data_IF_979405340174
#
_entry.id   IF_979405340174
#
_cell.length_a   1.000
_cell.length_b   1.000
_cell.length_c   1.000
_cell.angle_alpha   90.00
_cell.angle_beta   90.00
_cell.angle_gamma   90.00
#
_symmetry.space_group_name_H-M   'P 1'
#
loop_
_entity.id
_entity.type
_entity.pdbx_description
1 polymer ?
#
# COMPACT_ATOMS: atom_id res chain seq x y z
N UNK A 1 -41.23 21.76 19.58
CA UNK A 1 -40.04 22.94 19.32
C UNK A 1 -39.70 23.62 20.62
N UNK A 2 -38.48 23.86 20.78
CA UNK A 2 -38.23 25.01 22.19
C UNK A 2 -38.63 26.17 22.35
N UNK A 3 -38.65 26.61 23.30
CA UNK A 3 -39.51 28.05 22.93
C UNK A 3 -38.28 28.85 22.58
N UNK A 4 -37.17 28.50 22.65
CA UNK A 4 -36.05 29.00 21.92
C UNK A 4 -35.93 29.34 20.40
N UNK A 5 -35.88 28.23 20.13
CA UNK A 5 -36.28 28.57 18.71
C UNK A 5 -37.48 28.79 18.07
N UNK A 6 -38.38 28.70 18.74
CA UNK A 6 -40.20 29.59 18.04
C UNK A 6 -39.62 30.94 18.39
N UNK A 7 -38.68 31.47 19.26
CA UNK A 7 -38.68 33.28 19.38
C UNK A 7 -37.54 33.39 18.63
N UNK A 8 -36.71 32.63 18.24
CA UNK A 8 -35.52 32.87 16.72
C UNK A 8 -36.31 33.35 15.66
N UNK A 9 -36.80 32.08 15.15
CA UNK A 9 -37.38 31.80 13.94
C UNK A 9 -38.66 33.36 13.33
N UNK A 10 -39.54 33.41 15.01
CA UNK A 10 -40.19 34.50 14.54
C UNK A 10 -39.27 35.70 14.66
N UNK A 11 -38.35 36.10 15.27
CA UNK A 11 -37.55 37.88 15.03
C UNK A 11 -36.59 37.52 13.80
N UNK A 12 -36.27 36.81 13.27
CA UNK A 12 -35.38 36.53 12.04
C UNK A 12 -36.31 36.59 10.74
N UNK A 13 -37.65 35.81 11.25
CA UNK A 13 -38.82 35.24 9.74
C UNK A 13 -39.75 35.86 9.52
N UNK A 14 -40.19 36.70 10.24
CA UNK A 14 -41.34 36.83 11.35
C UNK A 14 -41.86 38.66 11.72
N UNK A 15 -42.19 39.35 11.05
CA UNK A 15 -42.81 40.79 11.48
C UNK A 15 -43.80 40.81 12.36
N UNK A 16 -43.19 40.33 14.15
CA UNK A 16 -44.02 40.83 14.82
C UNK A 16 -43.99 42.14 15.08
N UNK A 17 -45.24 42.31 15.14
CA UNK A 17 -45.69 44.02 15.01
C UNK A 17 -45.25 44.94 16.37
N UNK A 18 -44.22 45.66 15.97
CA UNK A 18 -43.56 46.70 16.97
C UNK A 18 -41.95 46.70 16.85
N UNK A 19 -41.64 45.93 16.80
CA UNK A 19 -39.95 45.70 15.98
C UNK A 19 -40.04 45.73 14.98
N UNK A 20 -39.88 46.47 14.14
CA UNK A 20 -39.67 46.28 12.87
C UNK A 20 -38.00 46.21 12.35
N UNK A 21 -38.42 44.02 12.14
CA UNK A 21 -37.26 43.42 11.86
C UNK A 21 -37.44 43.87 9.86
N UNK A 22 -36.35 45.23 9.89
CA UNK A 22 -36.55 45.55 8.68
C UNK A 22 -35.96 44.25 7.23
N UNK A 23 -36.60 44.86 5.78
CA UNK A 23 -36.32 43.49 5.14
C UNK A 23 -34.83 43.86 5.27
N UNK A 24 -33.37 44.89 5.19
CA UNK A 24 -32.14 44.57 5.53
C UNK A 24 -32.00 43.35 6.46
N UNK A 25 -32.44 43.46 7.82
CA UNK A 25 -32.51 41.76 8.56
C UNK A 25 -31.88 40.49 8.34
N UNK A 26 -33.15 40.43 7.57
CA UNK A 26 -33.57 39.19 6.94
C UNK A 26 -32.41 38.69 5.57
N UNK A 27 -32.15 39.86 4.64
CA UNK A 27 -31.21 39.91 3.53
C UNK A 27 -29.92 39.68 4.72
N UNK A 28 -29.35 40.24 5.45
CA UNK A 28 -27.64 39.76 6.48
C UNK A 28 -28.03 38.70 7.56
N UNK A 29 -29.20 38.23 7.48
CA UNK A 29 -28.77 36.71 8.02
C UNK A 29 -29.02 35.54 7.01
N UNK A 30 -29.56 35.84 5.89
CA UNK A 30 -29.83 35.16 4.86
C UNK A 30 -28.22 34.80 3.98
N UNK A 31 -27.52 35.89 3.98
CA UNK A 31 -26.05 36.17 3.71
C UNK A 31 -24.99 35.41 4.33
N UNK A 32 -25.57 35.35 6.23
CA UNK A 32 -24.80 34.98 7.33
C UNK A 32 -25.02 32.93 6.98
N UNK A 33 -26.19 33.05 6.88
CA UNK A 33 -26.20 31.12 6.86
C UNK A 33 -26.28 30.36 5.63
N UNK A 34 -25.79 31.45 4.08
CA UNK A 34 -25.73 31.15 3.19
C UNK A 34 -23.62 31.09 3.28
N UNK A 35 -23.17 32.13 3.71
CA UNK A 35 -21.83 31.96 4.62
C UNK A 35 -21.19 30.74 5.07
N UNK A 36 -22.15 30.78 5.68
CA UNK A 36 -21.65 29.85 6.90
C UNK A 36 -22.00 27.99 6.45
N UNK A 37 -22.88 27.84 5.61
CA UNK A 37 -23.16 26.84 4.73
C UNK A 37 -22.62 26.54 3.54
N UNK A 38 -21.98 27.66 2.95
CA UNK A 38 -20.75 27.34 2.27
C UNK A 38 -19.36 26.95 2.45
N UNK A 39 -19.23 27.34 3.65
CA UNK A 39 -17.98 27.27 4.59
C UNK A 39 -17.80 25.79 5.50
N UNK A 40 -18.52 25.63 5.56
CA UNK A 40 -18.77 23.74 6.07
C UNK A 40 -18.72 23.17 4.52
N UNK A 41 -19.74 23.18 3.98
CA UNK A 41 -19.50 22.21 2.83
C UNK A 41 -17.87 22.14 2.17
N UNK A 42 -17.10 23.70 2.12
CA UNK A 42 -15.96 23.32 1.22
C UNK A 42 -14.89 22.54 2.45
N UNK A 43 -15.10 23.04 4.54
CA UNK A 43 -14.48 22.28 4.97
C UNK A 43 -14.81 20.41 4.95
N UNK A 44 -16.07 20.00 4.74
CA UNK A 44 -16.59 18.79 4.65
C UNK A 44 -15.73 18.13 3.59
N UNK A 45 -15.69 18.65 2.22
CA UNK A 45 -15.50 18.21 1.34
C UNK A 45 -13.55 17.84 1.18
N UNK A 46 -12.99 18.99 1.48
CA UNK A 46 -11.54 19.35 1.94
C UNK A 46 -11.35 17.95 3.02
N UNK A 47 -12.22 17.85 3.64
CA UNK A 47 -11.59 16.11 4.79
C UNK A 47 -11.89 15.18 3.98
N UNK A 48 -13.04 14.76 3.23
CA UNK A 48 -13.35 13.77 2.57
C UNK A 48 -12.34 13.87 1.59
N UNK A 49 -11.48 14.52 0.96
CA UNK A 49 -10.40 14.12 -0.10
C UNK A 49 -9.43 13.81 0.63
N UNK A 50 -8.73 14.76 1.76
CA UNK A 50 -7.76 14.32 2.04
C UNK A 50 -8.06 12.59 2.95
N UNK A 51 -8.93 12.66 3.93
CA UNK A 51 -8.84 11.61 4.31
C UNK A 51 -9.11 10.01 3.59
N UNK A 52 -10.19 9.92 1.99
CA UNK A 52 -9.85 9.44 1.07
C UNK A 52 -8.10 9.09 0.09
N UNK A 53 -7.60 10.18 0.28
CA UNK A 53 -6.09 10.26 -0.58
C UNK A 53 -5.45 9.63 0.47
N UNK A 54 -4.79 9.79 2.07
CA UNK A 54 -4.40 8.87 2.65
C UNK A 54 -4.65 7.74 3.04
N UNK A 55 -6.04 7.34 2.90
CA UNK A 55 -6.69 5.53 2.39
C UNK A 55 -5.57 5.10 1.13
N UNK A 56 -5.85 6.30 0.31
CA UNK A 56 -5.44 5.27 -1.32
C UNK A 56 -3.90 5.04 -0.97
N UNK A 57 -3.28 6.19 -0.17
CA UNK A 57 -1.45 5.78 -0.44
C UNK A 57 -1.28 4.70 0.59
N UNK A 58 -1.93 4.69 1.81
CA UNK A 58 -1.65 3.63 2.35
C UNK A 58 -2.22 1.74 1.84
N UNK A 59 -3.51 2.10 0.81
CA UNK A 59 -3.57 1.06 0.67
C UNK A 59 -2.76 0.43 -0.83
N UNK A 60 -1.96 1.42 -1.75
CA UNK A 60 -0.81 1.04 -2.34
C UNK A 60 0.04 0.90 -1.95
N UNK A 61 0.67 1.10 -0.66
CA UNK A 61 2.20 1.04 -0.17
C UNK A 61 2.13 -0.54 0.53
N UNK A 62 1.22 -0.74 1.20
CA UNK A 62 0.80 -2.12 1.27
C UNK A 62 0.20 -3.29 0.59
N UNK A 63 -0.34 -2.94 -0.55
CA UNK A 63 -0.63 -3.57 -1.34
C UNK A 63 0.59 -4.43 -1.82
N UNK A 64 2.23 -3.32 -1.99
CA UNK A 64 3.18 -3.98 -2.43
C UNK A 64 4.00 -4.87 -1.57
N UNK A 65 3.98 -4.42 -0.57
CA UNK A 65 5.05 -4.53 0.99
C UNK A 65 4.13 -5.51 1.96
N UNK A 66 2.91 -5.82 2.06
CA UNK A 66 2.47 -5.81 2.94
C UNK A 66 2.14 -5.04 3.96
N UNK A 67 1.00 -5.48 5.31
CA UNK A 67 1.18 -4.80 6.60
C UNK A 67 2.10 -4.78 7.48
N UNK A 68 2.59 -5.91 7.49
CA UNK A 68 3.53 -6.04 8.66
C UNK A 68 4.50 -7.05 7.69
N UNK A 69 5.73 -7.29 7.88
CA UNK A 69 6.20 -8.63 7.50
C UNK A 69 7.29 -9.56 8.50
N UNK A 70 7.20 -10.27 8.44
CA UNK A 70 8.14 -10.92 9.22
C UNK A 70 9.27 -11.37 8.96
N UNK A 71 10.62 -11.12 9.47
CA UNK A 71 11.81 -11.80 8.82
C UNK A 71 12.54 -11.79 9.65
N UNK A 72 13.95 -12.68 9.04
CA UNK A 72 14.96 -13.28 10.23
C UNK A 72 15.26 -11.67 11.02
N UNK A 73 15.41 -12.02 12.47
CA UNK A 73 16.45 -10.77 13.10
C UNK A 73 17.70 -10.69 12.89
N UNK A 74 18.15 -9.36 12.30
CA UNK A 74 19.50 -8.95 11.53
C UNK A 74 19.89 -7.91 12.60
N UNK A 75 21.09 -8.06 13.37
CA UNK A 75 21.77 -7.23 14.27
C UNK A 75 22.60 -6.21 13.62
N UNK A 76 22.79 -6.86 12.57
CA UNK A 76 24.19 -5.82 11.73
C UNK A 76 23.74 -5.30 10.91
N UNK A 77 22.40 -5.42 9.92
CA UNK A 77 21.59 -4.51 8.97
C UNK A 77 20.69 -4.82 8.56
N UNK A 78 19.23 -3.51 9.58
CA UNK A 78 18.00 -4.40 9.53
C UNK A 78 17.54 -4.11 8.10
N UNK A 79 18.46 -3.64 7.23
CA UNK A 79 17.42 -3.60 5.71
C UNK A 79 18.30 -5.13 5.18
N UNK A 80 19.06 -5.80 5.64
CA UNK A 80 19.18 -6.94 4.56
C UNK A 80 18.93 -8.50 5.71
N UNK A 81 17.54 -8.99 5.38
CA UNK A 81 17.37 -9.89 5.98
C UNK A 81 18.01 -11.76 5.68
N UNK A 82 18.81 -12.12 6.30
CA UNK A 82 18.93 -13.54 6.67
C UNK A 82 17.95 -14.30 5.86
N UNK A 83 18.17 -15.49 4.54
CA UNK A 83 16.75 -16.03 4.45
C UNK A 83 16.23 -16.89 5.62
N UNK A 84 14.78 -16.83 5.76
CA UNK A 84 14.30 -17.49 6.72
C UNK A 84 13.44 -19.36 5.87
N UNK A 85 13.72 -20.65 6.56
CA UNK A 85 12.93 -21.80 6.25
C UNK A 85 11.34 -20.66 5.88
N UNK A 86 10.72 -21.35 4.77
CA UNK A 86 9.24 -21.37 4.32
C UNK A 86 8.58 -22.26 5.30
N UNK A 87 9.33 -23.38 5.88
CA UNK A 87 8.48 -24.38 6.39
C UNK A 87 8.40 -24.36 8.00
N UNK A 88 7.70 -23.15 8.04
CA UNK A 88 7.28 -22.60 9.95
C UNK A 88 5.86 -23.42 10.23
N UNK A 89 5.65 -23.47 11.44
CA UNK A 89 4.13 -23.65 11.89
C UNK A 89 3.52 -22.64 12.55
N UNK A 90 4.43 -21.22 12.58
CA UNK A 90 3.44 -20.05 12.59
C UNK A 90 2.73 -19.46 12.01
N UNK A 91 2.68 -19.50 10.25
CA UNK A 91 1.75 -18.91 9.24
C UNK A 91 0.64 -19.27 9.44
N UNK A 92 0.15 -20.84 9.57
CA UNK A 92 -1.23 -21.48 9.79
C UNK A 92 -1.62 -20.51 11.25
N UNK A 93 -0.53 -21.10 12.09
CA UNK A 93 -1.40 -19.93 13.66
C UNK A 93 -1.71 -18.30 13.29
N UNK A 94 -1.07 -17.83 12.53
CA UNK A 94 -1.50 -16.13 11.96
C UNK A 94 -2.69 -16.04 11.48
N UNK A 95 -2.69 -17.41 10.42
CA UNK A 95 -3.96 -17.64 9.91
C UNK A 95 -5.40 -17.34 10.95
N UNK A 96 -5.07 -17.71 12.30
CA UNK A 96 -6.45 -18.07 12.79
C UNK A 96 -7.17 -16.75 13.74
N UNK A 97 -5.54 -15.45 14.03
CA UNK A 97 -5.72 -14.40 14.10
C UNK A 97 -6.87 -13.39 13.59
N UNK A 98 -8.08 -13.25 14.38
CA UNK A 98 -9.06 -12.57 14.21
C UNK A 98 -8.45 -10.87 13.50
N UNK A 99 -8.46 -10.72 12.47
CA UNK A 99 -7.80 -9.49 11.32
C UNK A 99 -6.64 -9.69 10.40
N UNK A 100 -6.07 -10.97 10.27
CA UNK A 100 -5.11 -11.31 9.63
C UNK A 100 -6.25 -12.08 8.60
N UNK A 101 -5.63 -11.11 7.00
CA UNK A 101 -6.29 -11.36 5.65
C UNK A 101 -5.66 -12.78 5.16
N UNK A 102 -3.96 -13.00 5.37
CA UNK A 102 -3.10 -13.60 4.28
C UNK A 102 -1.81 -13.62 4.83
N UNK A 103 -1.31 -14.80 5.20
CA UNK A 103 -0.16 -15.06 5.46
C UNK A 103 0.41 -15.73 4.18
N UNK A 104 2.17 -14.38 3.51
CA UNK A 104 2.24 -15.68 2.35
C UNK A 104 3.80 -15.22 2.40
N UNK A 105 4.95 -16.34 1.52
CA UNK A 105 5.64 -16.16 1.70
C UNK A 105 6.04 -15.47 0.77
N UNK A 106 7.74 -14.70 0.29
CA UNK A 106 8.34 -13.98 -0.64
C UNK A 106 9.54 -14.01 -0.87
N UNK A 107 10.03 -14.14 -1.76
CA UNK A 107 11.32 -13.30 -1.84
C UNK A 107 12.23 -12.42 -2.58
N UNK A 108 12.89 -11.66 -2.53
CA UNK A 108 13.81 -10.54 -3.24
C UNK A 108 14.96 -10.76 -3.60
N UNK A 109 15.42 -10.34 -4.83
CA UNK A 109 16.32 -9.89 -5.44
C UNK A 109 16.73 -8.70 -6.18
N UNK A 110 17.14 -8.02 -5.90
CA UNK A 110 17.91 -6.96 -6.71
C UNK A 110 18.11 -6.65 -8.55
N UNK A 111 17.81 -6.18 -9.14
CA UNK A 111 18.12 -6.27 -10.39
C UNK A 111 18.34 -5.55 -11.16
N UNK A 112 19.12 -5.12 -12.66
CA UNK A 112 18.79 -4.18 -13.46
C UNK A 112 18.44 -4.23 -14.55
N UNK A 113 17.44 -3.53 -15.16
CA UNK A 113 17.09 -3.66 -16.46
C UNK A 113 17.83 -2.75 -17.35
N UNK A 114 17.92 -3.12 -18.41
CA UNK A 114 19.14 -2.16 -19.42
C UNK A 114 17.61 -1.65 -20.41
N UNK A 115 17.23 -0.49 -20.58
CA UNK A 115 16.67 0.42 -21.43
C UNK A 115 17.58 0.83 -22.38
N UNK A 116 16.77 1.21 -23.38
CA UNK A 116 18.04 1.45 -24.78
C UNK A 116 19.62 2.10 -23.99
N UNK A 117 19.05 3.58 -23.28
CA UNK A 117 20.23 4.48 -22.98
C UNK A 117 20.26 4.46 -21.35
N UNK A 118 19.62 3.98 -20.61
CA UNK A 118 18.92 3.91 -19.19
C UNK A 118 19.09 2.58 -18.67
N UNK A 119 19.98 2.83 -17.00
CA UNK A 119 20.04 1.58 -16.59
C UNK A 119 18.69 1.81 -15.32
N UNK A 120 17.93 1.15 -15.52
CA UNK A 120 16.88 1.22 -13.69
C UNK A 120 17.09 -0.14 -13.44
N UNK A 121 17.27 0.25 -11.94
CA UNK A 121 17.39 -0.61 -10.69
C UNK A 121 15.71 -1.16 -10.97
N UNK A 122 15.67 -2.32 -10.42
CA UNK A 122 14.51 -3.17 -10.15
C UNK A 122 14.84 -4.29 -9.00
N UNK A 123 13.31 -3.76 -8.44
CA UNK A 123 13.10 -5.71 -7.42
C UNK A 123 12.58 -6.59 -7.73
N UNK A 124 13.36 -7.43 -7.94
CA UNK A 124 11.93 -8.68 -8.03
C UNK A 124 11.58 -9.28 -6.75
N UNK A 125 10.70 -9.24 -6.84
CA UNK A 125 9.56 -10.33 -5.60
C UNK A 125 9.22 -11.23 -6.00
N UNK A 126 9.74 -12.30 -5.72
CA UNK A 126 9.15 -13.32 -5.92
C UNK A 126 7.90 -14.18 -4.69
N UNK A 127 6.98 -14.60 -5.71
CA UNK A 127 5.60 -15.03 -5.44
C UNK A 127 5.58 -16.18 -5.31
N UNK A 128 4.95 -16.93 -4.44
CA UNK A 128 4.84 -18.31 -4.41
C UNK A 128 3.01 -18.48 -4.49
N UNK A 129 2.30 -20.01 -4.74
CA UNK A 129 1.03 -20.22 -4.46
C UNK A 129 0.23 -19.67 -3.85
N UNK A 130 0.42 -19.31 -2.39
CA UNK A 130 -0.11 -18.87 -1.25
C UNK A 130 -0.19 -17.11 -1.48
N UNK A 131 0.56 -16.25 -2.11
CA UNK A 131 -0.10 -15.20 -2.82
C UNK A 131 -1.28 -14.36 -3.10
N UNK A 132 -1.69 -13.42 -2.62
CA UNK A 132 -2.75 -12.87 -2.52
C UNK A 132 -2.82 -11.76 -3.62
N UNK A 133 -3.64 -12.46 -4.69
CA UNK A 133 -3.68 -11.60 -6.33
C UNK A 133 -4.35 -10.45 -5.85
N UNK A 134 -5.39 -10.34 -5.41
CA UNK A 134 -6.02 -9.32 -5.20
C UNK A 134 -6.19 -7.68 -5.57
N UNK A 135 -4.74 -7.19 -4.37
CA UNK A 135 -4.55 -5.90 -5.16
C UNK A 135 -3.96 -5.81 -6.66
N UNK A 136 -3.26 -7.23 -6.80
CA UNK A 136 -2.10 -6.72 -8.70
C UNK A 136 -3.51 -6.98 -9.58
N UNK A 137 -4.62 -7.87 -9.26
CA UNK A 137 -5.77 -8.00 -10.48
C UNK A 137 -5.93 -6.58 -10.24
N UNK A 138 -6.49 -6.37 -9.17
CA UNK A 138 -7.37 -5.07 -9.51
C UNK A 138 -6.63 -3.66 -9.95
N UNK A 139 -5.21 -3.43 -9.86
CA UNK A 139 -4.95 -2.30 -10.48
C UNK A 139 -4.11 -3.13 -12.45
N UNK A 140 -4.33 -4.52 -12.59
CA UNK A 140 -4.02 -5.04 -13.87
C UNK A 140 -4.32 -4.38 -15.01
N UNK A 141 -3.85 -4.16 -16.17
CA UNK A 141 -4.38 -3.59 -17.40
C UNK A 141 -4.50 -4.55 -18.13
N UNK A 142 -3.37 -4.87 -18.50
CA UNK A 142 -3.11 -6.09 -19.83
C UNK A 142 -2.51 -7.47 -19.22
N UNK A 143 -2.99 -8.56 -19.39
CA UNK A 143 -2.81 -9.57 -19.33
C UNK A 143 -3.54 -10.52 -18.35
N UNK A 144 -2.74 -11.62 -17.73
CA UNK A 144 -3.35 -12.70 -16.79
C UNK A 144 -2.27 -12.59 -15.33
N UNK A 145 -2.82 -13.15 -14.14
CA UNK A 145 -1.97 -13.52 -12.99
C UNK A 145 -0.63 -14.63 -13.06
N UNK A 146 0.20 -14.22 -12.92
CA UNK A 146 1.67 -15.38 -12.97
C UNK A 146 1.12 -17.07 -12.32
N UNK A 147 1.00 -17.99 -13.33
CA UNK A 147 0.72 -19.16 -12.62
C UNK A 147 2.08 -19.86 -11.99
N UNK A 148 1.53 -20.13 -10.68
CA UNK A 148 2.85 -20.24 -9.68
C UNK A 148 2.70 -21.34 -9.23
N UNK A 149 1.30 -22.25 -9.49
CA UNK A 149 0.76 -23.41 -8.99
C UNK A 149 1.61 -24.48 -9.60
N UNK A 150 2.08 -24.27 -10.83
CA UNK A 150 2.71 -25.60 -11.66
C UNK A 150 3.92 -25.96 -11.04
N UNK A 151 4.33 -27.00 -11.36
CA UNK A 151 5.14 -27.91 -11.37
C UNK A 151 6.56 -27.38 -11.43
N UNK A 152 6.14 -27.10 -13.16
CA UNK A 152 7.58 -26.00 -13.73
C UNK A 152 7.38 -24.56 -13.05
N UNK A 153 8.72 -24.34 -13.26
CA UNK A 153 8.74 -23.04 -12.86
C UNK A 153 8.65 -21.95 -14.17
N UNK A 154 8.06 -20.81 -14.10
CA UNK A 154 7.05 -19.88 -14.77
C UNK A 154 7.88 -18.83 -14.98
N UNK A 155 8.61 -18.41 -16.46
CA UNK A 155 9.56 -17.32 -16.68
C UNK A 155 8.44 -16.40 -17.13
N UNK A 156 7.27 -16.51 -16.89
CA UNK A 156 6.27 -15.16 -16.68
C UNK A 156 6.76 -14.05 -15.86
N UNK A 157 6.60 -12.65 -16.04
CA UNK A 157 6.82 -11.60 -15.15
C UNK A 157 5.29 -10.68 -15.14
N UNK A 158 5.30 -10.03 -13.82
CA UNK A 158 3.92 -9.17 -14.21
C UNK A 158 4.97 -7.49 -13.96
N UNK A 159 4.98 -6.82 -14.90
CA UNK A 159 5.52 -5.83 -14.65
C UNK A 159 4.51 -3.90 -14.95
N UNK A 160 4.78 -2.82 -14.32
CA UNK A 160 4.31 -2.15 -14.51
C UNK A 160 3.98 -1.56 -15.86
N UNK A 161 3.11 -0.65 -16.10
CA UNK A 161 2.92 0.40 -17.74
C UNK A 161 4.30 0.58 -17.45
N UNK A 162 4.58 1.64 -16.33
CA UNK A 162 5.39 2.10 -16.55
C UNK A 162 7.09 1.67 -17.11
N UNK A 163 7.08 0.98 -16.31
CA UNK A 163 8.44 -0.26 -16.98
C UNK A 163 8.32 -0.75 -18.57
N UNK A 164 7.19 -1.02 -18.93
CA UNK A 164 6.56 -1.02 -20.33
C UNK A 164 7.53 -0.25 -21.12
N UNK A 165 6.86 1.01 -20.86
CA UNK A 165 7.20 2.16 -21.39
C UNK A 165 8.66 2.71 -21.70
N UNK A 166 9.06 2.44 -20.36
CA UNK A 166 10.61 2.83 -20.45
C UNK A 166 11.36 1.65 -21.45
N UNK A 167 10.77 0.21 -21.36
CA UNK A 167 12.46 -0.54 -22.31
C UNK A 167 11.21 -0.67 -23.67
N UNK A 168 10.48 0.04 -23.83
CA UNK A 168 9.41 0.13 -25.38
C UNK A 168 9.02 -1.24 -25.31
N UNK A 169 8.14 -2.31 -24.40
CA UNK A 169 7.66 -3.41 -24.33
C UNK A 169 6.49 -3.69 -24.26
N UNK A 170 6.06 -4.59 -25.11
CA UNK A 170 4.28 -4.67 -24.59
C UNK A 170 4.18 -6.02 -23.90
N UNK A 171 3.08 -6.41 -23.71
CA UNK A 171 2.60 -8.02 -23.02
C UNK A 171 3.03 -8.82 -23.99
N UNK A 172 3.50 -10.05 -24.02
CA UNK A 172 4.19 -11.07 -24.23
C UNK A 172 5.49 -10.92 -24.69
N UNK A 173 6.50 -9.57 -25.01
CA UNK A 173 7.64 -9.56 -24.83
C UNK A 173 8.61 -10.19 -23.88
N UNK A 174 9.52 -10.05 -24.35
CA UNK A 174 10.76 -10.65 -23.42
C UNK A 174 11.75 -9.64 -22.98
N UNK A 175 11.99 -9.68 -21.96
CA UNK A 175 12.87 -8.64 -21.19
C UNK A 175 14.00 -8.98 -20.53
N UNK A 176 14.90 -9.04 -20.31
CA UNK A 176 16.37 -9.25 -20.03
C UNK A 176 16.82 -8.21 -18.71
N UNK A 177 16.56 -8.84 -17.65
CA UNK A 177 16.82 -8.78 -16.14
C UNK A 177 18.18 -9.13 -15.47
N UNK A 178 19.09 -8.29 -15.44
CA UNK A 178 20.78 -8.67 -15.19
C UNK A 178 21.07 -8.54 -13.35
N UNK A 179 21.18 -9.79 -12.59
CA UNK A 179 21.12 -10.23 -11.49
C UNK A 179 23.02 -9.52 -11.08
N UNK A 180 23.54 -9.54 -10.04
CA UNK A 180 24.21 -9.48 -9.46
C UNK A 180 24.76 -10.84 -8.48
N UNK A 181 25.64 -11.48 -8.82
CA UNK A 181 25.70 -13.03 -8.19
C UNK A 181 26.94 -12.99 -7.73
N UNK A 182 28.02 -13.47 -6.61
CA UNK A 182 29.18 -13.39 -6.54
C UNK A 182 30.24 -12.72 -7.55
N UNK A 183 29.73 -11.28 -7.54
CA UNK A 183 30.71 -10.09 -8.06
C UNK A 183 30.01 -10.67 -9.55
N UNK A 184 29.33 -11.27 -10.21
CA UNK A 184 29.44 -11.71 -11.77
C UNK A 184 27.74 -11.23 -12.05
N UNK A 185 27.87 -10.54 -13.21
CA UNK A 185 26.12 -10.35 -14.13
C UNK A 185 26.18 -11.46 -14.35
N UNK A 186 24.34 -11.70 -14.35
CA UNK A 186 24.00 -13.09 -14.78
C UNK A 186 22.39 -12.60 -15.08
N UNK A 187 22.22 -12.42 -16.20
CA UNK A 187 21.02 -12.11 -17.19
C UNK A 187 20.13 -13.20 -17.09
N UNK A 188 18.96 -13.00 -16.69
CA UNK A 188 17.38 -13.38 -17.27
C UNK A 188 16.69 -12.92 -17.96
N UNK A 189 16.11 -14.19 -18.88
CA UNK A 189 15.23 -13.98 -19.77
C UNK A 189 13.84 -14.31 -19.27
N UNK A 190 13.02 -13.27 -19.30
CA UNK A 190 11.45 -13.06 -18.48
C UNK A 190 10.27 -12.78 -19.87
N UNK A 191 9.28 -13.18 -19.85
CA UNK A 191 8.49 -13.10 -21.08
C UNK A 191 7.20 -11.85 -20.08
N UNK A 192 7.14 -10.90 -20.48
CA UNK A 192 5.97 -9.94 -19.88
C UNK A 192 4.31 -11.23 -20.09
N UNK A 193 4.26 -11.23 -18.88
CA UNK A 193 2.89 -11.78 -18.67
C UNK A 193 1.00 -11.44 -18.42
N UNK A 194 1.91 -9.92 -17.57
CA UNK A 194 0.46 -9.06 -17.28
C UNK A 194 1.48 -8.15 -16.55
N UNK A 195 0.55 -6.92 -16.72
CA UNK A 195 1.38 -5.25 -17.43
C UNK A 195 0.10 -4.44 -16.07
N UNK A 196 0.82 -4.50 -14.93
CA UNK A 196 -0.17 -3.71 -13.98
C UNK A 196 0.25 -1.86 -13.90
N UNK A 197 -0.87 -0.83 -13.31
CA UNK A 197 -0.37 0.35 -13.28
C UNK A 197 -1.16 0.70 -12.01
N UNK A 198 -0.68 1.12 -10.53
CA UNK A 198 -0.79 1.79 -9.29
C UNK A 198 -0.81 2.95 -9.45
N UNK A 199 -0.65 3.88 -10.33
CA UNK A 199 -0.01 5.44 -10.33
C UNK A 199 0.57 6.12 -8.99
N UNK A 200 1.16 4.70 -8.56
CA UNK A 200 2.30 5.34 -7.73
C UNK A 200 3.62 4.88 -8.37
N UNK A 201 4.44 5.59 -8.56
CA UNK A 201 5.60 6.15 -9.41
C UNK A 201 7.12 5.02 -8.31
N UNK A 202 7.11 5.14 -7.65
CA UNK A 202 7.97 5.25 -6.63
C UNK A 202 8.11 3.44 -6.36
N UNK A 203 6.98 3.05 -7.03
CA UNK A 203 6.74 1.42 -6.52
C UNK A 203 6.93 1.02 -8.65
N UNK A 204 5.91 1.39 -8.95
CA UNK A 204 5.24 1.34 -11.00
C UNK A 204 6.75 1.09 -11.21
N UNK A 205 8.01 2.14 -10.96
CA UNK A 205 9.11 2.21 -11.57
C UNK A 205 10.17 1.17 -11.19
N UNK A 206 10.05 0.30 -9.75
CA UNK A 206 11.14 -0.79 -9.24
C UNK A 206 10.55 -2.12 -9.13
N UNK A 207 9.25 -2.30 -9.13
CA UNK A 207 8.90 -3.68 -8.85
C UNK A 207 8.52 -4.64 -9.68
N UNK A 208 9.12 -5.90 -9.98
CA UNK A 208 8.40 -6.62 -10.93
C UNK A 208 8.13 -8.23 -10.41
N UNK A 209 7.21 -8.71 -9.86
CA UNK A 209 6.87 -9.91 -9.45
C UNK A 209 6.93 -10.84 -10.86
N UNK A 210 7.25 -11.94 -10.24
CA UNK A 210 7.96 -13.35 -10.47
C UNK A 210 7.33 -14.56 -10.06
N UNK A 211 8.27 -16.00 -10.58
CA UNK A 211 7.54 -17.41 -9.68
C UNK A 211 8.90 -17.16 -8.58
N UNK A 212 8.50 -17.40 -7.53
CA UNK A 212 9.39 -17.36 -6.00
C UNK A 212 10.55 -18.36 -6.39
N UNK A 213 10.51 -19.00 -7.19
CA UNK A 213 11.36 -20.30 -7.36
C UNK A 213 12.21 -19.55 -8.44
N UNK A 214 11.89 -18.38 -9.29
CA UNK A 214 13.49 -17.82 -9.51
C UNK A 214 14.42 -17.35 -8.84
N UNK A 215 13.71 -16.20 -7.83
CA UNK A 215 14.31 -15.49 -6.89
C UNK A 215 15.10 -15.99 -6.02
N UNK A 216 14.80 -17.55 -5.54
CA UNK A 216 15.64 -18.28 -4.75
C UNK A 216 16.71 -19.05 -5.53
N UNK A 217 16.62 -19.20 -6.97
CA UNK A 217 17.78 -20.12 -7.43
C UNK A 217 18.63 -18.11 -7.93
N UNK A 218 18.12 -17.62 -7.84
CA UNK A 218 19.34 -16.19 -8.03
C UNK A 218 19.78 -15.80 -6.48
N UNK A 219 19.09 -15.79 -5.58
CA UNK A 219 19.73 -15.50 -4.40
C UNK A 219 20.57 -17.34 -4.17
N UNK A 220 21.31 -18.46 -4.71
CA UNK A 220 21.63 -19.62 -4.35
C UNK A 220 21.18 -19.99 -3.21
N UNK A 221 19.77 -20.17 -2.68
CA UNK A 221 18.69 -20.70 -1.95
C UNK A 221 18.32 -21.83 -2.17
N UNK A 222 18.02 -22.84 -1.33
CA UNK A 222 17.41 -23.90 -1.78
C UNK A 222 15.42 -23.37 -1.76
N UNK A 223 15.02 -24.42 -1.85
CA UNK A 223 13.37 -24.17 -2.24
C UNK A 223 12.85 -23.60 -1.19
N UNK A 224 12.95 -24.02 -0.02
CA UNK A 224 12.26 -23.75 1.45
C UNK A 224 13.20 -22.82 1.92
N UNK A 225 13.96 -21.76 1.36
CA UNK A 225 14.45 -20.79 1.95
C UNK A 225 13.30 -19.76 1.31
N UNK A 226 13.42 -18.24 1.94
CA UNK A 226 12.33 -17.19 1.54
C UNK A 226 13.15 -15.44 2.14
N UNK A 227 13.15 -14.67 2.18
CA UNK A 227 13.35 -13.10 3.00
C UNK A 227 12.37 -13.37 3.49
N UNK A 228 11.50 -14.04 3.56
CA UNK A 228 10.42 -13.50 4.97
C UNK A 228 8.52 -13.85 4.47
N UNK A 229 8.06 -13.44 5.52
CA UNK A 229 6.54 -13.58 5.47
C UNK A 229 5.89 -12.04 5.58
N UNK A 230 4.89 -12.04 4.35
CA UNK A 230 4.10 -11.08 4.74
C UNK A 230 2.62 -10.97 4.95
N UNK A 231 2.00 -10.86 6.18
CA UNK A 231 0.80 -10.76 6.82
C UNK A 231 -0.05 -9.76 5.97
N UNK A 232 -1.09 -9.63 5.37
CA UNK A 232 -2.22 -9.17 5.53
C UNK A 232 -2.88 -9.71 6.60
N UNK A 233 -3.57 -7.29 6.93
CA UNK A 233 -4.45 -7.48 7.76
C UNK A 233 -5.93 -7.13 6.92
N UNK A 234 -7.28 -7.49 7.69
CA UNK A 234 -8.15 -6.83 6.99
C UNK A 234 -8.29 -5.23 6.78
N UNK A 235 -8.24 -5.10 8.24
CA UNK A 235 -8.14 -3.41 8.99
C UNK A 235 -6.73 -2.83 9.36
N UNK A 236 -6.67 -1.62 8.31
CA UNK A 236 -4.94 -0.84 9.15
C UNK A 236 -5.61 -0.25 10.25
N UNK A 237 -6.87 0.16 10.92
CA UNK A 237 -6.80 0.82 11.89
C UNK A 237 -6.23 -0.18 13.27
N UNK A 238 -6.13 -1.68 13.13
CA UNK A 238 -5.51 -2.79 13.94
C UNK A 238 -4.08 -3.08 13.91
N UNK A 239 -3.59 -2.25 12.73
CA UNK A 239 -1.88 -2.19 12.39
C UNK A 239 -0.94 -2.42 13.89
N UNK A 240 -1.36 -1.42 14.97
CA UNK A 240 0.01 -1.62 16.14
C UNK A 240 -0.68 -2.88 17.05
N UNK A 241 -1.91 -2.86 17.04
CA UNK A 241 -2.35 -4.01 18.36
C UNK A 241 -2.07 -5.63 17.74
N UNK A 242 -2.04 -5.67 16.36
CA UNK A 242 -1.61 -6.69 15.84
C UNK A 242 -0.64 -7.10 15.53
N UNK A 243 0.16 -6.38 15.07
CA UNK A 243 2.01 -6.40 15.01
C UNK A 243 2.22 -7.05 16.17
N UNK A 244 1.85 -6.42 17.39
CA UNK A 244 2.42 -6.98 18.99
C UNK A 244 1.84 -8.17 18.99
N UNK A 245 0.17 -8.61 17.90
CA UNK A 245 0.15 -9.98 18.57
C UNK A 245 0.90 -10.66 18.07
N UNK A 246 1.22 -10.33 17.03
CA UNK A 246 2.07 -11.31 16.03
C UNK A 246 3.23 -11.30 16.16
N UNK A 247 3.97 -10.28 17.02
CA UNK A 247 5.28 -10.80 17.34
C UNK A 247 5.45 -11.36 18.48
N UNK A 248 4.63 -12.15 19.22
CA UNK A 248 4.09 -12.48 20.45
C UNK A 248 4.09 -13.85 19.84
N UNK A 249 3.19 -14.24 18.80
CA UNK A 249 3.08 -15.77 18.01
C UNK A 249 4.07 -16.15 17.55
N UNK A 250 5.26 -14.96 17.04
CA UNK A 250 6.46 -15.92 16.09
C UNK A 250 7.15 -16.64 16.64
N UNK A 251 8.14 -17.49 16.42
CA UNK A 251 9.73 -17.37 16.98
C UNK A 251 11.28 -16.67 17.67
N UNK A 252 11.31 -16.61 18.50
CA UNK A 252 11.97 -15.77 18.90
C UNK A 252 13.48 -15.06 17.98
N UNK A 253 13.39 -15.66 17.18
CA UNK A 253 14.46 -15.72 16.21
C UNK A 253 14.14 -14.80 15.18
N UNK A 254 13.07 -14.60 14.80
CA UNK A 254 12.36 -13.85 14.20
C UNK A 254 12.06 -12.38 14.47
N UNK A 255 11.77 -11.32 13.73
CA UNK A 255 11.21 -10.03 13.73
C UNK A 255 10.02 -9.70 13.09
N UNK A 256 9.32 -9.08 13.77
CA UNK A 256 8.00 -8.57 12.72
C UNK A 256 8.46 -6.93 12.76
N UNK A 257 7.99 -6.37 11.47
CA UNK A 257 8.10 -4.76 10.89
C UNK A 257 6.99 -4.66 10.38
N UNK A 258 6.45 -3.56 10.71
CA UNK A 258 5.35 -2.61 10.24
C UNK A 258 5.15 -1.71 8.55
N UNK A 259 4.79 -1.60 8.25
CA UNK A 259 4.60 -1.02 6.67
C UNK A 259 5.08 0.46 7.09
N UNK A 260 4.52 0.80 8.42
CA UNK A 260 4.89 2.51 8.78
C UNK A 260 6.39 2.26 9.33
N UNK A 261 7.17 1.52 9.78
CA UNK A 261 8.35 1.18 9.79
C UNK A 261 9.14 1.06 8.59
N UNK A 262 8.45 0.31 7.77
CA UNK A 262 9.52 -0.05 6.13
C UNK A 262 9.05 1.26 5.54
N UNK A 263 8.40 2.40 5.51
CA UNK A 263 8.25 3.75 4.94
C UNK A 263 7.90 4.46 6.17
N UNK A 264 9.06 4.98 6.89
CA UNK A 264 8.76 6.14 7.52
C UNK A 264 8.57 7.47 7.33
N UNK A 265 9.35 7.72 6.24
CA UNK A 265 8.81 9.11 5.53
C UNK A 265 7.92 9.14 4.79
N UNK A 266 7.10 8.26 4.42
CA UNK A 266 5.86 8.31 3.91
C UNK A 266 4.48 8.37 5.26
N UNK A 267 4.72 7.55 6.23
CA UNK A 267 3.78 7.50 7.38
C UNK A 267 4.08 8.50 7.74
N UNK A 268 5.33 8.91 8.12
CA UNK A 268 5.38 10.29 9.02
C UNK A 268 5.09 11.22 8.16
N UNK A 269 4.83 11.73 6.72
CA UNK A 269 4.81 12.51 6.57
C UNK A 269 3.26 12.73 6.25
N UNK A 270 2.02 11.63 6.40
CA UNK A 270 0.84 11.24 6.38
C UNK A 270 0.20 11.73 7.75
N UNK A 271 1.25 11.23 8.78
CA UNK A 271 0.67 11.64 10.46
C UNK A 271 1.06 12.83 10.37
N UNK A 272 1.95 13.66 10.20
CA UNK A 272 2.04 15.32 10.35
C UNK A 272 0.76 15.96 8.89
N UNK A 273 0.18 15.44 8.12
CA UNK A 273 -1.26 15.93 7.73
C UNK A 273 -2.32 15.48 8.33
N UNK A 274 -2.34 14.38 9.43
CA UNK A 274 -3.13 14.18 10.17
C UNK A 274 -3.51 15.53 11.41
N UNK A 275 -2.24 15.78 11.87
CA UNK A 275 -2.21 16.75 13.16
C UNK A 275 -2.71 17.93 12.54
N UNK A 276 -2.29 18.25 11.35
CA UNK A 276 -2.77 19.36 10.79
C UNK A 276 -4.37 19.68 10.30
N UNK A 277 -4.99 18.69 10.18
CA UNK A 277 -6.28 18.79 10.35
C UNK A 277 -7.08 19.08 11.52
N UNK A 278 -6.35 18.26 12.72
CA UNK A 278 -6.95 18.45 14.08
C UNK A 278 -6.91 19.54 14.46
N UNK A 279 -5.50 20.64 14.01
CA UNK A 279 -5.17 21.80 14.48
C UNK A 279 -6.39 22.70 13.85
N UNK A 280 -6.43 22.74 12.04
CA UNK A 280 -7.63 23.49 11.23
C UNK A 280 -9.05 23.08 12.20
N UNK A 281 -9.64 21.84 12.70
CA UNK A 281 -10.88 21.70 13.34
C UNK A 281 -11.16 22.29 14.49
N UNK A 282 -10.13 22.32 15.51
CA UNK A 282 -10.15 23.12 17.26
C UNK A 282 -9.57 24.91 16.91
N UNK A 283 -9.16 25.38 15.42
CA UNK A 283 -8.93 27.02 15.50
C UNK A 283 -10.50 27.13 14.59
#
# INVERSE_FOLDING_TARGET
>A
MSLETFIANRLVWNNAAGLSASKGTRVVVGIAIGAIALSMSVMIIALGIITGFREEIRNKISGFGAHIQVTAFNFENPLYSAPISSRQAFPAQLMEINGVKNVQAYALKEGIIKAEDELQGVLTKGVGPDFDWEFFERNLQEGKRLETTGEERSNGIIVSRTLCSLLNKQLGDAVFIYYVQEGKSRPRKFEITGIYETGMAMMDNNYVLADIRHVQKLNNWDDTLVSGFEVLLTDYTALDKLAYHIYSAIPPALNTTTIKEQHPEIFGWLELQDMNIVVILLL
#
